data_IF_918124519944
#
_entry.id   IF_918124519944
#
_cell.length_a   1.000
_cell.length_b   1.000
_cell.length_c   1.000
_cell.angle_alpha   90.00
_cell.angle_beta   90.00
_cell.angle_gamma   90.00
#
_symmetry.space_group_name_H-M   'P 1'
#
loop_
_entity.id
_entity.type
_entity.pdbx_description
1 polymer ?
#
# COMPACT_ATOMS: atom_id res chain seq x y z
N UNK A 1 15.48 2.78 7.52
CA UNK A 1 15.03 3.37 6.71
C UNK A 1 13.40 3.42 5.84
N UNK A 2 12.50 4.49 5.69
CA UNK A 2 11.10 4.03 5.06
C UNK A 2 11.49 4.08 3.72
N UNK A 3 10.43 3.10 2.92
CA UNK A 3 10.01 2.60 1.40
C UNK A 3 8.90 3.56 1.15
N UNK A 4 8.58 4.07 0.18
CA UNK A 4 7.37 4.46 -0.49
C UNK A 4 6.69 3.41 -1.59
N UNK A 5 5.85 3.13 -0.84
CA UNK A 5 5.17 2.32 -2.32
C UNK A 5 4.03 2.85 -2.72
N UNK A 6 3.58 3.20 -3.93
CA UNK A 6 2.12 2.97 -4.57
C UNK A 6 1.22 1.64 -4.42
N UNK A 7 0.25 1.84 -3.81
CA UNK A 7 -0.59 0.32 -4.28
C UNK A 7 -2.00 1.07 -4.61
N UNK A 8 -2.50 -0.05 -5.65
CA UNK A 8 -3.79 0.03 -6.23
C UNK A 8 -4.64 -1.05 -6.00
N UNK A 9 -5.71 -0.74 -5.48
CA UNK A 9 -6.93 -1.69 -5.08
C UNK A 9 -8.26 -1.93 -5.86
N UNK A 10 -7.93 -1.44 -7.37
CA UNK A 10 -8.80 -1.39 -8.59
C UNK A 10 -9.46 -2.27 -8.45
N UNK A 11 -10.55 -3.18 -8.54
CA UNK A 11 -11.15 -4.47 -9.27
C UNK A 11 -11.36 -5.80 -7.92
N UNK A 12 -10.66 -4.97 -6.93
CA UNK A 12 -11.05 -5.93 -5.69
C UNK A 12 -12.20 -6.05 -5.21
N UNK A 13 -12.63 -7.07 -4.00
CA UNK A 13 -13.99 -6.97 -3.41
C UNK A 13 -13.79 -6.03 -2.48
N UNK A 14 -14.77 -5.65 -1.65
CA UNK A 14 -15.09 -4.99 -0.45
C UNK A 14 -14.26 -5.28 0.79
N UNK A 15 -14.36 -6.66 1.12
CA UNK A 15 -13.64 -7.47 1.90
C UNK A 15 -12.37 -7.28 1.74
N UNK A 16 -11.99 -7.70 0.97
CA UNK A 16 -10.39 -7.17 0.33
C UNK A 16 -10.06 -6.02 0.53
N UNK A 17 -10.68 -4.68 -0.29
CA UNK A 17 -10.32 -3.24 0.51
C UNK A 17 -10.54 -2.99 1.37
N UNK A 18 -11.21 -3.33 2.33
CA UNK A 18 -10.87 -2.90 3.68
C UNK A 18 -9.96 -3.74 4.74
N UNK A 19 -9.77 -5.37 4.22
CA UNK A 19 -8.17 -5.78 5.17
C UNK A 19 -7.42 -4.85 4.26
N UNK A 20 -6.82 -4.45 3.01
CA UNK A 20 -5.76 -4.09 2.47
C UNK A 20 -6.02 -2.39 3.24
N UNK A 21 -6.89 -1.49 3.31
CA UNK A 21 -6.92 -0.50 4.03
C UNK A 21 -6.44 -0.11 5.36
N UNK A 22 -6.65 -1.28 6.42
CA UNK A 22 -6.54 -2.09 7.32
C UNK A 22 -4.97 -1.97 7.84
N UNK A 23 -4.60 -2.96 6.90
CA UNK A 23 -3.57 -3.36 7.05
C UNK A 23 -2.73 -2.28 6.78
N UNK A 24 -2.91 -1.52 5.65
CA UNK A 24 -2.04 0.04 5.37
C UNK A 24 -2.53 0.93 5.94
N UNK A 25 -3.13 1.26 7.04
CA UNK A 25 -3.37 1.66 8.58
C UNK A 25 -2.39 1.60 9.26
N UNK A 26 -2.55 -0.06 9.55
CA UNK A 26 -1.85 -0.16 10.92
C UNK A 26 -0.51 -0.23 10.93
N UNK A 27 0.19 -0.50 9.70
CA UNK A 27 1.13 -0.64 9.35
C UNK A 27 2.37 0.64 8.57
N UNK A 28 1.71 1.30 8.27
CA UNK A 28 2.43 2.29 7.48
C UNK A 28 2.46 3.52 8.45
N UNK A 29 3.68 4.13 7.87
CA UNK A 29 4.43 5.55 8.54
C UNK A 29 3.59 7.07 7.93
N UNK A 30 3.09 7.01 7.17
CA UNK A 30 2.58 7.86 6.36
C UNK A 30 1.86 7.44 5.11
N UNK A 31 0.29 7.89 4.97
CA UNK A 31 -0.59 7.85 4.21
C UNK A 31 -0.80 8.62 3.01
N UNK A 32 -1.35 8.46 2.01
CA UNK A 32 -2.01 9.41 0.93
C UNK A 32 -2.70 9.03 0.03
N UNK A 33 -3.79 9.19 0.18
CA UNK A 33 -4.67 8.68 -0.90
C UNK A 33 -5.34 9.59 -1.95
N UNK A 34 -4.94 8.51 -3.45
CA UNK A 34 -5.26 9.61 -4.08
C UNK A 34 -6.28 8.98 -4.98
N UNK A 35 -7.60 9.47 -4.58
CA UNK A 35 -8.92 9.25 -5.26
C UNK A 35 -9.00 9.31 -6.94
N UNK A 36 -8.23 10.23 -7.67
CA UNK A 36 -8.29 10.64 -8.52
C UNK A 36 -7.71 9.38 -9.70
N UNK A 37 -6.90 8.49 -8.96
CA UNK A 37 -6.17 7.37 -10.00
C UNK A 37 -6.43 5.82 -8.85
N UNK A 38 -7.33 6.64 -7.84
CA UNK A 38 -7.80 5.06 -7.25
C UNK A 38 -6.20 4.44 -6.45
N UNK A 39 -5.27 5.13 -6.24
CA UNK A 39 -3.69 4.73 -5.36
C UNK A 39 -4.14 5.37 -3.91
N UNK A 40 -3.44 4.43 -3.02
CA UNK A 40 -2.91 4.93 -2.01
C UNK A 40 -1.33 4.96 -1.80
N UNK A 41 -0.29 5.92 -1.73
CA UNK A 41 0.92 6.33 -1.68
C UNK A 41 0.86 5.76 -0.34
N UNK A 42 2.16 4.64 0.09
CA UNK A 42 2.19 4.25 1.91
C UNK A 42 4.16 4.03 1.60
N UNK A 43 4.14 5.03 2.79
CA UNK A 43 5.34 5.05 3.60
C UNK A 43 5.28 3.48 4.42
N UNK A 44 6.34 3.05 4.12
CA UNK A 44 6.48 1.46 5.12
C UNK A 44 8.03 1.68 5.87
N UNK A 45 8.39 1.15 7.10
CA UNK A 45 9.66 0.85 7.83
C UNK A 45 9.90 0.03 6.91
N UNK A 46 11.96 -0.26 6.86
CA UNK A 46 12.09 -1.34 6.09
C UNK A 46 11.90 -2.79 6.35
N UNK A 47 11.31 -3.01 7.28
CA UNK A 47 11.22 -4.20 8.12
C UNK A 47 9.69 -4.99 7.39
N UNK A 48 9.00 -4.01 7.46
CA UNK A 48 7.77 -4.29 6.08
C UNK A 48 7.57 -4.23 4.70
N UNK A 49 7.47 -5.29 4.27
CA UNK A 49 7.70 -5.43 2.75
C UNK A 49 5.92 -5.78 2.19
N UNK A 50 4.75 -4.72 2.30
CA UNK A 50 3.92 -4.77 1.44
C UNK A 50 3.45 -5.67 0.24
N UNK A 51 4.53 -5.86 -0.66
CA UNK A 51 4.55 -6.53 -1.33
C UNK A 51 4.52 -8.15 -1.15
N UNK A 52 4.61 -8.58 -0.17
CA UNK A 52 4.89 -9.80 0.55
C UNK A 52 3.63 -10.13 1.44
N UNK A 53 2.90 -9.18 1.71
CA UNK A 53 2.26 -9.21 2.78
C UNK A 53 0.76 -10.03 2.17
N UNK A 54 0.05 -11.34 3.17
CA UNK A 54 -1.04 -11.69 2.13
C UNK A 54 -2.46 -10.76 1.84
N UNK A 55 -2.27 -9.48 2.78
CA UNK A 55 -3.56 -8.59 3.00
C UNK A 55 -3.20 -7.91 1.74
N UNK A 56 -2.48 -7.82 1.11
CA UNK A 56 -2.15 -6.86 -0.11
C UNK A 56 -1.95 -7.76 -1.20
N UNK A 57 -1.82 -9.13 -1.66
CA UNK A 57 -2.05 -10.10 -2.74
C UNK A 57 -2.80 -9.63 -4.00
N UNK A 58 -3.80 -9.05 -3.37
CA UNK A 58 -4.71 -8.98 -4.59
C UNK A 58 -4.61 -7.43 -5.45
N UNK A 59 -3.70 -6.36 -4.23
CA UNK A 59 -3.30 -5.35 -4.75
C UNK A 59 -2.06 -5.30 -5.71
N UNK A 60 -2.32 -4.39 -6.66
CA UNK A 60 -0.97 -3.95 -7.21
C UNK A 60 -0.12 -3.21 -6.35
N UNK A 61 1.14 -3.49 -6.33
CA UNK A 61 2.29 -2.88 -5.81
C UNK A 61 3.19 -2.15 -6.11
N UNK A 62 3.44 -1.10 -6.41
CA UNK A 62 5.05 -0.22 -7.31
C UNK A 62 5.78 0.08 -6.05
N UNK A 63 7.19 -0.29 -5.49
CA UNK A 63 7.70 0.44 -4.58
C UNK A 63 8.05 1.53 -5.44
N UNK A 64 8.31 2.53 -5.23
CA UNK A 64 8.58 3.70 -5.52
C UNK A 64 10.06 4.25 -4.61
N UNK A 65 10.87 3.36 -4.92
CA UNK A 65 12.47 4.01 -4.19
C UNK A 65 12.40 5.17 -4.76
N UNK A 66 12.41 6.48 -3.68
CA UNK A 66 12.70 7.50 -4.18
C UNK A 66 14.22 7.76 -4.52
N UNK A 67 14.24 7.91 -5.69
CA UNK A 67 16.10 8.22 -6.27
C UNK A 67 16.36 9.28 -5.47
N UNK A 68 17.41 8.81 -4.54
CA UNK A 68 18.65 10.06 -4.16
C UNK A 68 19.12 10.78 -4.80
#
# INVERSE_FOLDING_TARGET
MSKLYTITLNGVTEEVYNKATDYIEKHALRLNYRPEVSTIDAEFPDDIDPAKSPELQEAYIRNVQQRL
#
